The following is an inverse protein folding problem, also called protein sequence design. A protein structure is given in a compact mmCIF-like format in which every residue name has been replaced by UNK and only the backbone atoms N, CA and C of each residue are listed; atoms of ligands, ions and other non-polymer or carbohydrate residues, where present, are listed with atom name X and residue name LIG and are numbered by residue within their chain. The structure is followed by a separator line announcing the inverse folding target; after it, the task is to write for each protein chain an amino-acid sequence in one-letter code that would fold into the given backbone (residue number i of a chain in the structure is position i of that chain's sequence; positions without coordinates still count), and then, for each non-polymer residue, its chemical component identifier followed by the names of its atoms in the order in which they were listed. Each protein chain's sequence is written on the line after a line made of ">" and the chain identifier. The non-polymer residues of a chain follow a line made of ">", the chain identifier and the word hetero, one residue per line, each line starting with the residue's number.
data_IF_781500394291
#
_entry.id   IF_781500394291
#
_cell.length_a   1.000
_cell.length_b   1.000
_cell.length_c   1.000
_cell.angle_alpha   90.00
_cell.angle_beta   90.00
_cell.angle_gamma   90.00
#
_symmetry.space_group_name_H-M   'P 1'
#
loop_
_entity.id
_entity.type
_entity.pdbx_description
1 polymer ?
#
# COMPACT_ATOMS: atom_id res chain seq x y z
N UNK A 1 4.46 15.84 2.00
CA UNK A 1 4.13 14.12 3.05
C UNK A 1 5.41 13.46 3.00
N UNK A 2 5.38 13.01 3.72
CA UNK A 2 6.87 11.56 3.85
C UNK A 2 6.41 10.55 3.42
N UNK A 3 6.69 9.41 2.48
CA UNK A 3 6.39 8.19 2.08
C UNK A 3 6.81 7.61 3.45
N UNK A 4 5.26 6.64 3.57
CA UNK A 4 5.53 5.11 4.33
C UNK A 4 4.54 5.74 5.57
N UNK A 5 4.12 6.64 6.13
CA UNK A 5 3.11 6.78 6.98
C UNK A 5 1.50 5.92 6.77
N UNK A 6 1.14 5.21 7.28
CA UNK A 6 -0.01 4.27 6.89
C UNK A 6 -1.19 5.21 6.45
N UNK A 7 -1.20 6.58 6.77
CA UNK A 7 -2.73 7.22 6.74
C UNK A 7 -2.25 8.33 5.90
N UNK A 8 -0.85 8.49 5.22
CA UNK A 8 -0.60 9.75 4.69
C UNK A 8 -1.42 10.05 3.36
N UNK A 9 -1.85 9.16 2.62
CA UNK A 9 -2.66 9.05 1.42
C UNK A 9 -4.19 9.31 2.11
N UNK A 10 -4.64 8.77 3.06
CA UNK A 10 -6.44 9.83 3.14
C UNK A 10 -5.80 10.87 4.02
N UNK A 11 -4.98 11.36 4.70
CA UNK A 11 -4.68 12.82 4.86
C UNK A 11 -4.55 13.61 3.24
N UNK A 12 -3.77 13.73 2.53
CA UNK A 12 -3.95 14.33 1.60
C UNK A 12 -5.13 14.36 0.53
N UNK A 13 -6.16 12.60 0.32
CA UNK A 13 -6.95 13.15 0.27
C UNK A 13 -8.14 14.05 0.67
N UNK A 14 -8.39 13.97 1.79
CA UNK A 14 -9.57 14.72 2.74
C UNK A 14 -8.78 16.04 2.73
N UNK A 15 -7.71 16.50 2.16
CA UNK A 15 -7.26 17.94 2.25
C UNK A 15 -7.68 18.20 0.75
N UNK A 16 -7.22 17.47 -0.44
CA UNK A 16 -7.64 17.77 -1.81
C UNK A 16 -9.18 17.76 -2.05
N UNK A 17 -9.86 16.86 -1.64
CA UNK A 17 -11.44 17.39 -1.03
C UNK A 17 -12.08 18.19 -0.70
N UNK A 18 -11.19 18.99 0.51
CA UNK A 18 -11.61 19.99 0.96
C UNK A 18 -11.24 21.34 0.05
N UNK A 19 -10.09 21.18 -0.81
CA UNK A 19 -9.60 22.32 -1.18
C UNK A 19 -10.31 22.00 -3.05
N UNK A 20 -11.24 21.14 -3.60
CA UNK A 20 -11.99 21.30 -4.96
C UNK A 20 -13.27 20.68 -4.82
N UNK A 21 -14.02 20.79 -3.38
CA UNK A 21 -15.51 20.13 -3.04
C UNK A 21 -16.36 21.04 -3.74
N UNK A 22 -15.59 22.40 -4.23
CA UNK A 22 -16.66 23.47 -4.63
C UNK A 22 -16.72 23.28 -5.80
N UNK A 23 -15.74 22.85 -6.58
CA UNK A 23 -15.79 22.34 -8.54
C UNK A 23 -16.38 21.83 -8.75
N UNK A 24 -17.62 21.63 -9.41
CA UNK A 24 -18.05 20.29 -9.82
C UNK A 24 -17.60 19.68 -11.08
N UNK A 25 -16.95 20.35 -11.55
CA UNK A 25 -16.28 20.13 -12.91
C UNK A 25 -14.72 19.03 -12.61
N UNK A 26 -14.35 19.16 -11.45
CA UNK A 26 -13.31 18.93 -10.65
C UNK A 26 -13.02 17.52 -10.32
N UNK A 27 -12.49 15.96 -10.61
CA UNK A 27 -12.85 14.91 -9.98
C UNK A 27 -11.01 15.00 -9.64
N UNK A 28 -10.93 14.35 -8.18
CA UNK A 28 -9.75 14.21 -7.74
C UNK A 28 -9.39 12.85 -6.84
N UNK A 29 -9.07 12.09 -7.00
CA UNK A 29 -8.48 10.84 -6.81
C UNK A 29 -6.90 10.62 -6.84
N UNK A 30 -6.53 10.67 -4.94
CA UNK A 30 -5.56 10.61 -4.41
C UNK A 30 -4.17 11.94 -5.09
N UNK A 31 -3.66 11.20 -5.92
CA UNK A 31 -2.77 11.95 -6.68
C UNK A 31 -2.78 12.81 -8.03
N UNK A 32 -4.33 12.14 -8.95
CA UNK A 32 -4.38 12.27 -9.96
C UNK A 32 -5.83 13.62 -10.00
N UNK A 33 -5.48 14.38 -10.79
CA UNK A 33 -6.31 15.21 -11.19
C UNK A 33 -7.57 15.47 -12.13
N UNK A 34 -8.71 15.13 -12.08
CA UNK A 34 -8.96 15.06 -13.64
C UNK A 34 -10.44 16.50 -13.63
N UNK A 35 -10.19 17.28 -14.62
CA UNK A 35 -11.06 18.64 -15.27
C UNK A 35 -11.32 18.08 -16.36
N UNK A 36 -12.94 18.45 -16.21
CA UNK A 36 -13.55 17.55 -17.49
C UNK A 36 -14.93 19.53 -17.61
N UNK A 37 -14.74 19.89 -19.00
CA UNK A 37 -15.28 20.77 -19.66
C UNK A 37 -16.01 20.33 -21.57
N UNK A 38 -16.82 21.59 -21.19
CA UNK A 38 -17.73 21.16 -22.52
C UNK A 38 -16.80 21.61 -23.95
N UNK A 39 -16.32 23.06 -23.66
CA UNK A 39 -15.47 24.02 -24.55
C UNK A 39 -14.18 24.18 -24.28
N UNK A 40 -13.84 24.68 -25.07
CA UNK A 40 -12.03 25.00 -24.97
C UNK A 40 -11.48 26.12 -24.10
N UNK A 41 -12.59 27.46 -24.30
CA UNK A 41 -13.00 28.56 -23.28
C UNK A 41 -13.22 28.33 -21.71
N UNK A 42 -14.41 27.11 -21.68
CA UNK A 42 -14.12 26.90 -20.29
C UNK A 42 -13.58 25.82 -19.77
N UNK A 43 -12.82 25.83 -20.59
CA UNK A 43 -11.47 24.55 -19.65
C UNK A 43 -10.37 25.65 -19.57
N UNK A 44 -9.80 26.86 -20.28
CA UNK A 44 -8.93 27.42 -19.67
C UNK A 44 -9.37 27.92 -18.43
N UNK A 45 -10.33 28.48 -18.43
CA UNK A 45 -10.97 29.26 -16.97
C UNK A 45 -11.12 28.07 -15.68
N UNK A 46 -11.77 26.98 -15.89
CA UNK A 46 -11.08 25.84 -14.82
C UNK A 46 -9.66 25.59 -14.44
N UNK A 47 -9.03 25.61 -15.35
CA UNK A 47 -7.71 25.55 -15.22
C UNK A 47 -6.73 26.59 -14.35
N UNK A 48 -7.67 27.76 -15.11
CA UNK A 48 -6.91 28.66 -14.16
C UNK A 48 -7.33 29.03 -12.69
N UNK A 49 -8.63 28.95 -12.39
CA UNK A 49 -9.17 28.47 -11.26
C UNK A 49 -8.54 27.65 -10.29
N UNK A 50 -8.40 26.16 -11.13
CA UNK A 50 -7.50 25.03 -10.35
C UNK A 50 -6.43 25.75 -9.75
N UNK A 51 -5.17 25.89 -10.86
CA UNK A 51 -3.85 26.27 -10.65
C UNK A 51 -3.81 27.57 -9.70
N UNK A 52 -5.00 28.41 -9.47
CA UNK A 52 -5.03 29.77 -8.33
C UNK A 52 -5.27 29.01 -7.07
N UNK A 53 -5.86 28.10 -7.01
CA UNK A 53 -6.29 27.04 -5.76
C UNK A 53 -5.44 26.43 -5.37
N UNK A 54 -4.58 25.82 -6.41
CA UNK A 54 -3.31 25.01 -6.09
C UNK A 54 -1.94 25.99 -5.33
N UNK A 55 -1.64 26.86 -6.28
CA UNK A 55 -0.75 28.30 -5.96
C UNK A 55 -1.04 28.73 -4.38
N UNK A 56 -2.26 29.01 -4.02
CA UNK A 56 -2.65 29.50 -2.46
C UNK A 56 -2.47 28.50 -1.34
N UNK A 57 -2.29 27.47 -1.78
CA UNK A 57 -2.42 26.05 -0.78
C UNK A 57 -0.79 25.15 -0.81
N UNK A 58 -0.02 25.94 -1.86
CA UNK A 58 1.46 25.39 -1.80
C UNK A 58 1.93 24.13 -2.44
N UNK A 59 0.90 23.55 -3.49
CA UNK A 59 0.87 22.56 -4.15
C UNK A 59 1.68 22.59 -5.30
N UNK A 60 2.10 21.84 -5.63
CA UNK A 60 3.07 21.79 -6.77
C UNK A 60 2.92 20.54 -7.63
N UNK A 61 2.48 20.76 -9.16
CA UNK A 61 2.31 19.49 -10.22
C UNK A 61 3.58 19.54 -10.98
N UNK A 62 3.73 17.92 -10.78
CA UNK A 62 4.61 17.43 -11.94
C UNK A 62 3.99 17.57 -13.57
N UNK A 63 4.64 18.53 -14.44
CA UNK A 63 4.40 18.95 -15.30
C UNK A 63 4.53 17.82 -16.73
N UNK A 64 5.79 17.31 -16.24
CA UNK A 64 6.01 15.81 -16.91
C UNK A 64 5.27 14.63 -17.68
N UNK A 65 4.01 14.96 -15.91
CA UNK A 65 3.06 14.09 -15.50
C UNK A 65 1.71 14.28 -15.84
N UNK A 66 1.68 15.54 -16.48
CA UNK A 66 0.14 16.61 -16.85
C UNK A 66 0.15 16.45 -17.93
N UNK A 67 -1.37 16.15 -18.70
CA UNK A 67 -2.00 16.01 -19.89
C UNK A 67 -2.70 17.21 -19.91
N UNK A 68 -2.96 17.75 -20.77
CA UNK A 68 -3.34 19.14 -21.06
C UNK A 68 -4.46 18.76 -21.97
N UNK A 69 -5.97 19.64 -22.12
CA UNK A 69 -6.86 19.86 -23.23
C UNK A 69 -6.67 18.44 -24.50
N UNK A 70 -7.02 17.72 -23.72
CA UNK A 70 -7.10 16.76 -24.71
C UNK A 70 -8.45 15.60 -24.99
N UNK A 71 -8.94 15.28 -25.76
CA UNK A 71 -10.40 15.53 -25.91
C UNK A 71 -10.36 14.23 -25.38
N UNK A 72 -9.81 13.08 -25.51
CA UNK A 72 -9.49 11.98 -24.48
C UNK A 72 -8.20 11.61 -23.56
N UNK A 73 -8.93 10.91 -22.62
CA UNK A 73 -7.37 10.80 -21.32
C UNK A 73 -7.54 9.88 -20.36
N UNK A 74 -6.84 8.69 -20.39
CA UNK A 74 -6.48 7.69 -19.56
C UNK A 74 -6.55 8.11 -18.15
N UNK A 75 -7.89 7.42 -17.18
CA UNK A 75 -7.84 8.15 -15.52
C UNK A 75 -8.23 6.65 -14.59
N UNK A 76 -7.24 6.48 -13.84
CA UNK A 76 -7.84 5.27 -12.98
C UNK A 76 -7.85 4.38 -13.76
N UNK A 77 -7.28 3.71 -14.55
CA UNK A 77 -7.24 2.67 -15.45
C UNK A 77 -8.61 2.54 -16.43
N UNK A 78 -9.23 3.53 -16.21
CA UNK A 78 -10.15 3.67 -17.41
C UNK A 78 -9.92 4.93 -18.55
N UNK A 79 -10.69 4.76 -20.02
CA UNK A 79 -10.70 5.67 -20.92
C UNK A 79 -11.43 6.19 -20.70
N UNK A 80 -11.42 7.66 -20.11
CA UNK A 80 -12.58 8.37 -20.66
C UNK A 80 -13.18 9.70 -21.81
N UNK A 81 -13.50 9.60 -22.41
CA UNK A 81 -13.71 10.04 -23.50
C UNK A 81 -15.03 11.14 -23.55
N UNK A 82 -15.68 11.88 -24.51
CA UNK A 82 -16.91 12.80 -24.44
C UNK A 82 -17.86 11.55 -25.07
N UNK A 83 -18.13 10.26 -24.98
CA UNK A 83 -18.41 8.90 -25.63
C UNK A 83 -18.89 8.69 -24.31
N UNK A 84 -18.22 8.69 -23.33
CA UNK A 84 -17.95 8.07 -21.88
C UNK A 84 -17.09 7.13 -21.38
N UNK A 85 -16.93 6.18 -20.51
CA UNK A 85 -16.25 5.56 -19.21
C UNK A 85 -15.72 4.33 -19.98
N UNK A 86 -14.34 3.92 -20.72
CA UNK A 86 -14.19 2.99 -21.49
C UNK A 86 -12.91 1.70 -20.57
N UNK A 87 -13.51 0.60 -20.23
CA UNK A 87 -11.89 0.05 -19.43
C UNK A 87 -10.57 0.75 -21.00
N UNK A 88 -9.38 0.63 -20.36
CA UNK A 88 -8.15 0.95 -21.00
C UNK A 88 -7.68 -0.72 -22.00
N UNK A 89 -7.31 -0.69 -22.93
CA UNK A 89 -7.20 -1.68 -24.04
C UNK A 89 -6.14 -2.69 -22.61
N UNK A 90 -5.24 -2.32 -22.76
CA UNK A 90 -4.41 -3.04 -21.70
C UNK A 90 -4.76 -3.73 -20.69
N UNK A 91 -6.22 -3.76 -19.84
CA UNK A 91 -6.84 -4.64 -19.45
C UNK A 91 -7.83 -5.89 -19.48
N UNK A 92 -8.29 -4.85 -20.93
CA UNK A 92 -8.80 -5.92 -22.10
C UNK A 92 -8.28 -6.70 -22.32
N UNK A 93 -7.18 -6.45 -22.97
CA UNK A 93 -6.17 -7.52 -23.80
C UNK A 93 -5.47 -8.28 -22.31
N UNK A 94 -5.34 -8.27 -21.23
CA UNK A 94 -5.01 -9.07 -19.94
C UNK A 94 -5.92 -10.12 -19.76
N UNK A 95 -7.52 -9.66 -19.65
CA UNK A 95 -8.56 -10.50 -19.99
C UNK A 95 -8.44 -11.53 -21.19
N UNK A 96 -8.66 -10.82 -22.45
CA UNK A 96 -8.55 -11.83 -23.92
C UNK A 96 -7.38 -12.40 -23.39
N UNK A 97 -6.13 -12.56 -23.52
CA UNK A 97 -4.89 -13.57 -23.17
C UNK A 97 -4.66 -14.04 -21.82
N UNK A 98 -6.15 -14.00 -21.34
CA UNK A 98 -6.32 -14.52 -19.66
C UNK A 98 -6.34 -16.11 -20.43
N UNK A 99 -5.20 -17.22 -20.39
CA UNK A 99 -5.40 -18.76 -20.46
C UNK A 99 -6.56 -19.32 -19.52
N UNK A 100 -7.84 -19.81 -20.82
CA UNK A 100 -8.93 -20.00 -20.11
C UNK A 100 -8.63 -21.46 -18.79
N UNK A 101 -9.27 -22.06 -18.14
CA UNK A 101 -8.94 -22.79 -17.18
C UNK A 101 -8.93 -24.37 -17.81
N UNK A 102 -9.82 -24.65 -18.51
CA UNK A 102 -9.82 -25.20 -19.81
C UNK A 102 -8.54 -25.60 -20.94
N UNK A 103 -8.08 -24.65 -20.98
CA UNK A 103 -6.73 -24.63 -21.66
C UNK A 103 -5.42 -25.52 -21.15
N UNK A 104 -5.77 -25.31 -19.74
CA UNK A 104 -4.37 -26.15 -19.36
C UNK A 104 -4.31 -27.41 -18.97
N UNK A 105 -5.86 -28.40 -20.07
CA UNK A 105 -6.02 -29.20 -20.10
C UNK A 105 -5.72 -29.96 -21.56
N UNK A 106 -4.81 -29.81 -21.90
CA UNK A 106 -4.63 -30.02 -23.47
C UNK A 106 -5.01 -31.23 -24.07
N UNK A 107 -5.46 -32.05 -23.42
CA UNK A 107 -5.95 -33.42 -23.90
C UNK A 107 -7.36 -33.80 -23.13
N UNK A 108 -8.36 -32.84 -24.14
CA UNK A 108 -9.97 -32.97 -23.91
C UNK A 108 -10.69 -34.71 -24.30
N UNK A 109 -9.56 -35.55 -24.75
CA UNK A 109 -10.04 -36.95 -25.29
C UNK A 109 -9.65 -37.86 -23.91
N UNK A 110 -10.77 -37.31 -23.32
CA UNK A 110 -10.81 -38.35 -22.01
C UNK A 110 -11.47 -39.81 -22.12
N UNK A 111 -10.97 -40.63 -22.57
CA UNK A 111 -11.86 -41.57 -22.75
C UNK A 111 -12.50 -42.44 -21.72
N UNK A 112 -11.80 -41.81 -20.24
CA UNK A 112 -12.82 -42.36 -19.42
C UNK A 112 -12.91 -41.43 -17.72
N UNK A 113 -13.70 -41.21 -17.35
CA UNK A 113 -13.49 -40.39 -15.71
C UNK A 113 -12.31 -40.45 -14.86
N UNK A 114 -11.81 -41.54 -14.89
CA UNK A 114 -10.45 -42.00 -14.05
C UNK A 114 -9.45 -41.62 -14.31
N UNK A 115 -9.63 -41.84 -15.62
CA UNK A 115 -7.83 -41.15 -16.30
C UNK A 115 -8.14 -39.49 -16.00
N UNK A 116 -8.86 -39.18 -16.43
CA UNK A 116 -9.27 -37.74 -16.11
C UNK A 116 -8.88 -36.88 -14.40
N UNK A 117 -9.40 -38.02 -13.82
CA UNK A 117 -8.91 -37.61 -11.99
C UNK A 117 -7.55 -37.78 -11.52
N UNK A 118 -6.92 -38.44 -12.78
CA UNK A 118 -5.40 -38.75 -12.85
C UNK A 118 -4.97 -37.98 -13.21
N UNK A 119 -5.04 -37.32 -13.94
CA UNK A 119 -4.36 -36.78 -15.18
C UNK A 119 -4.07 -35.31 -14.18
N UNK A 120 -5.57 -34.40 -13.73
CA UNK A 120 -5.93 -33.61 -13.35
C UNK A 120 -4.80 -33.70 -11.82
N UNK A 121 -4.75 -34.48 -10.99
CA UNK A 121 -3.92 -34.72 -10.24
C UNK A 121 -2.43 -34.72 -10.53
N UNK A 122 -2.11 -34.98 -11.44
CA UNK A 122 -0.77 -34.66 -12.12
C UNK A 122 -0.28 -33.40 -12.50
N UNK A 123 -1.22 -32.53 -12.98
CA UNK A 123 -1.03 -31.17 -13.52
C UNK A 123 -0.77 -30.22 -12.45
N UNK A 124 -2.53 -30.78 -11.17
CA UNK A 124 -2.36 -29.85 -10.24
C UNK A 124 -0.66 -29.97 -9.07
N UNK A 125 0.06 -31.17 -9.51
CA UNK A 125 1.07 -31.58 -8.74
C UNK A 125 1.83 -30.76 -8.77
N UNK A 126 2.12 -30.52 -9.91
CA UNK A 126 3.20 -29.79 -11.02
C UNK A 126 3.01 -28.40 -11.05
N UNK A 127 1.79 -28.07 -10.64
CA UNK A 127 1.50 -26.54 -10.87
C UNK A 127 2.37 -26.14 -8.93
N UNK A 128 3.41 -25.72 -9.10
CA UNK A 128 4.53 -25.17 -8.20
C UNK A 128 3.47 -23.94 -7.35
N UNK A 129 3.46 -23.23 -7.00
CA UNK A 129 2.75 -22.15 -6.17
C UNK A 129 4.01 -21.47 -6.25
N UNK A 130 3.52 -20.33 -7.13
CA UNK A 130 4.43 -19.09 -7.75
C UNK A 130 4.56 -18.75 -5.77
N UNK A 131 5.81 -18.26 -5.48
CA UNK A 131 6.42 -18.16 -4.43
C UNK A 131 6.25 -16.86 -4.39
N UNK A 132 4.94 -16.30 -3.08
CA UNK A 132 4.64 -15.07 -3.16
C UNK A 132 5.62 -14.09 -3.33
N UNK A 133 5.48 -12.91 -3.97
CA UNK A 133 6.31 -12.27 -4.59
C UNK A 133 6.67 -11.34 -2.66
N UNK A 134 7.74 -11.72 -2.18
CA UNK A 134 8.08 -10.72 -1.01
C UNK A 134 8.38 -9.41 -1.91
N UNK A 135 7.66 -8.31 -1.64
CA UNK A 135 7.64 -7.06 -1.79
C UNK A 135 8.53 -6.07 -1.02
N UNK A 136 8.76 -7.10 -0.15
CA UNK A 136 10.05 -6.51 1.15
C UNK A 136 10.69 -7.25 1.35
N UNK A 137 11.98 -7.14 0.11
CA UNK A 137 13.83 -7.65 0.60
C UNK A 137 14.73 -6.95 1.94
N UNK A 138 13.48 -5.97 2.42
CA UNK A 138 14.27 -5.02 3.42
C UNK A 138 14.23 -5.79 5.13
N UNK A 139 15.37 -7.12 5.53
CA UNK A 139 15.78 -7.25 6.64
C UNK A 139 15.02 -6.16 7.45
N UNK A 140 14.22 -6.55 8.46
CA UNK A 140 14.00 -5.88 9.52
C UNK A 140 14.90 -5.29 10.57
N UNK A 141 14.94 -4.27 10.43
CA UNK A 141 16.03 -3.17 11.06
C UNK A 141 16.23 -3.54 12.61
N UNK A 142 17.23 -3.93 13.13
CA UNK A 142 17.15 -4.68 14.33
C UNK A 142 18.39 -4.13 15.17
N UNK A 143 17.75 -3.18 16.41
CA UNK A 143 18.53 -2.56 17.17
C UNK A 143 19.97 -3.57 17.50
N UNK A 144 21.14 -3.10 17.43
CA UNK A 144 21.85 -3.89 18.15
C UNK A 144 21.94 -4.22 19.56
N UNK A 145 21.85 -3.09 20.12
CA UNK A 145 21.74 -3.05 21.55
C UNK A 145 20.75 -3.85 22.13
N UNK A 146 19.47 -4.68 21.43
CA UNK A 146 18.94 -5.43 22.10
C UNK A 146 19.51 -5.95 22.65
N UNK A 147 20.52 -6.71 22.27
CA UNK A 147 21.30 -7.65 22.73
C UNK A 147 21.85 -7.49 24.26
N UNK A 148 22.21 -5.98 25.19
CA UNK A 148 22.57 -5.27 26.31
C UNK A 148 21.32 -4.94 26.86
N UNK A 149 20.33 -4.58 26.54
CA UNK A 149 19.32 -3.84 27.02
C UNK A 149 18.24 -4.86 28.18
N UNK A 150 18.54 -4.30 29.26
CA UNK A 150 17.92 -4.97 30.74
C UNK A 150 16.14 -4.83 30.52
N UNK A 151 15.86 -3.54 30.10
CA UNK A 151 14.67 -3.21 29.23
C UNK A 151 13.91 -3.13 28.26
N UNK A 152 12.82 -3.34 27.64
CA UNK A 152 12.11 -3.29 26.51
C UNK A 152 10.96 -3.09 26.21
N UNK A 153 10.63 -2.00 25.25
CA UNK A 153 9.48 -2.03 25.02
C UNK A 153 9.02 -2.77 23.68
N UNK A 154 7.47 -2.73 24.05
CA UNK A 154 6.93 -4.19 23.30
C UNK A 154 6.56 -3.35 22.58
N UNK A 155 5.64 -3.59 21.17
CA UNK A 155 4.75 -3.11 20.04
C UNK A 155 3.74 -3.36 20.22
N UNK A 156 1.91 -2.94 20.67
CA UNK A 156 1.29 -3.52 20.58
C UNK A 156 0.63 -3.30 18.80
N UNK A 157 -0.02 -4.54 18.05
CA UNK A 157 -0.31 -4.25 17.58
C UNK A 157 -2.26 -4.48 17.71
N UNK A 158 -2.65 -4.38 18.65
CA UNK A 158 -4.08 -3.95 18.32
C UNK A 158 -4.70 -2.75 18.16
N UNK A 159 -5.98 -3.11 17.67
CA UNK A 159 -6.79 -2.07 17.01
C UNK A 159 -7.02 -0.66 18.16
N UNK A 160 -5.92 0.56 18.04
CA UNK A 160 -5.91 1.50 18.88
C UNK A 160 -7.01 2.54 18.71
N UNK A 161 -7.90 3.23 19.92
CA UNK A 161 -8.21 4.69 19.50
C UNK A 161 -7.24 5.61 19.22
N UNK A 162 -7.58 6.81 18.77
CA UNK A 162 -6.71 8.28 18.54
C UNK A 162 -6.18 8.21 19.60
N UNK A 163 -4.79 9.26 19.89
CA UNK A 163 -3.92 9.44 20.75
C UNK A 163 -3.23 8.13 21.97
N UNK A 164 -2.96 7.04 21.71
CA UNK A 164 -2.93 6.16 21.96
C UNK A 164 -1.17 5.28 22.02
N UNK A 165 -0.15 5.52 22.89
CA UNK A 165 1.44 5.43 22.45
C UNK A 165 1.46 3.95 21.55
N UNK A 166 2.30 3.69 20.98
CA UNK A 166 2.59 2.73 19.99
C UNK A 166 3.38 1.33 20.67
N UNK A 167 3.79 1.55 21.57
CA UNK A 167 4.58 1.06 22.67
C UNK A 167 4.18 0.75 23.94
N UNK A 168 3.81 -0.08 24.49
CA UNK A 168 3.82 -0.81 25.65
C UNK A 168 5.16 -1.30 26.76
N UNK A 169 5.34 -0.97 28.20
CA UNK A 169 6.32 -0.59 28.75
C UNK A 169 6.73 0.44 29.55
N UNK A 170 8.18 0.17 30.33
CA UNK A 170 9.19 -0.62 29.70
C UNK A 170 9.22 -1.59 30.87
N UNK A 171 9.24 -3.15 29.90
CA UNK A 171 9.38 -4.79 30.28
C UNK A 171 10.46 -5.11 30.68
N UNK A 172 10.99 -5.97 31.91
CA UNK A 172 11.91 -6.26 31.91
C UNK A 172 12.80 -7.61 30.91
N UNK A 173 13.58 -7.94 30.70
CA UNK A 173 13.72 -8.88 29.43
C UNK A 173 14.61 -10.11 30.78
N UNK A 174 13.64 -11.40 30.36
CA UNK A 174 14.50 -12.65 31.54
C UNK A 174 14.87 -13.55 30.40
N UNK A 175 14.82 -14.10 29.41
CA UNK A 175 15.68 -14.01 28.53
C UNK A 175 15.93 -14.03 27.04
N UNK A 176 17.06 -14.15 26.13
CA UNK A 176 17.02 -13.89 25.13
C UNK A 176 17.60 -14.83 24.07
N UNK A 177 17.06 -14.72 22.95
CA UNK A 177 17.31 -15.75 21.76
C UNK A 177 17.41 -15.10 20.29
N UNK A 178 17.96 -15.89 19.40
CA UNK A 178 18.12 -14.55 17.89
C UNK A 178 17.24 -14.41 17.47
N UNK A 179 15.76 -14.63 17.73
CA UNK A 179 14.62 -13.96 16.95
C UNK A 179 13.29 -13.31 18.08
N UNK A 180 13.78 -14.38 19.51
CA UNK A 180 12.83 -14.29 20.20
C UNK A 180 13.33 -13.60 21.75
N UNK A 181 12.38 -13.04 22.48
CA UNK A 181 13.03 -12.44 23.69
C UNK A 181 11.42 -12.97 24.88
N UNK A 182 12.29 -13.72 25.76
CA UNK A 182 10.89 -13.52 27.20
C UNK A 182 11.31 -12.33 28.09
N UNK A 183 10.14 -11.81 28.19
CA UNK A 183 9.79 -10.76 28.85
C UNK A 183 8.77 -11.38 29.94
N UNK A 184 9.01 -10.15 31.05
CA UNK A 184 7.61 -10.28 32.33
C UNK A 184 7.27 -9.14 32.22
N UNK A 185 5.97 -9.29 31.69
CA UNK A 185 4.82 -8.56 31.71
C UNK A 185 3.82 -8.84 33.18
N UNK A 186 4.02 -7.78 33.82
CA UNK A 186 2.92 -8.04 34.90
C UNK A 186 3.05 -9.46 35.63
N UNK A 187 4.15 -9.86 36.20
CA UNK A 187 4.66 -10.92 36.47
C UNK A 187 4.49 -12.29 35.90
N UNK A 188 4.06 -12.07 34.64
CA UNK A 188 3.84 -13.45 33.33
C UNK A 188 4.75 -13.34 32.28
N UNK A 189 5.68 -14.16 32.28
CA UNK A 189 6.79 -14.31 31.29
C UNK A 189 6.11 -14.34 29.62
N UNK A 190 6.22 -13.50 29.18
CA UNK A 190 6.07 -13.89 27.73
C UNK A 190 6.78 -13.57 26.38
N UNK A 191 6.47 -14.70 25.34
CA UNK A 191 8.02 -14.56 24.80
C UNK A 191 7.42 -13.89 23.37
N UNK A 192 8.16 -12.75 22.83
CA UNK A 192 8.05 -11.41 21.69
C UNK A 192 8.87 -11.53 20.99
N UNK A 193 8.73 -11.51 19.59
CA UNK A 193 9.40 -11.62 18.39
C UNK A 193 10.37 -10.02 18.10
N UNK A 194 11.77 -10.64 18.31
CA UNK A 194 12.63 -9.08 17.90
C UNK A 194 11.99 -7.84 17.08
N UNK A 195 11.32 -8.25 16.35
CA UNK A 195 10.76 -7.06 15.22
C UNK A 195 9.71 -6.31 16.01
N UNK A 196 9.35 -6.38 17.07
CA UNK A 196 8.21 -6.25 18.05
C UNK A 196 8.25 -5.14 19.37
N UNK A 197 10.05 -5.79 19.39
CA UNK A 197 10.84 -5.27 20.50
C UNK A 197 11.40 -3.28 20.03
N UNK A 198 11.74 -2.49 21.07
CA UNK A 198 12.21 -1.62 20.63
C UNK A 198 13.28 -1.08 21.87
N UNK A 199 14.39 -0.55 21.70
CA UNK A 199 15.28 -0.44 22.99
C UNK A 199 14.35 0.40 24.44
N UNK A 200 14.65 0.58 25.70
CA UNK A 200 14.84 1.22 26.07
C UNK A 200 16.31 2.51 26.46
N UNK A 201 16.16 3.43 26.08
CA UNK A 201 17.10 4.47 26.34
C UNK A 201 17.64 4.43 28.03
N UNK A 202 18.55 4.37 29.00
CA UNK A 202 18.94 4.29 30.05
C UNK A 202 19.63 5.72 29.89
N UNK A 203 18.96 6.90 30.96
CA UNK A 203 19.92 7.86 30.74
C UNK A 203 21.22 7.94 31.04
N UNK A 204 21.82 6.88 31.44
CA UNK A 204 23.63 6.49 31.81
C UNK A 204 24.39 7.22 30.62
N UNK A 205 24.10 7.24 29.78
CA UNK A 205 24.62 7.08 28.43
C UNK A 205 25.05 8.89 28.21
N UNK A 206 24.25 9.85 28.31
CA UNK A 206 24.37 11.02 27.75
C UNK A 206 25.41 11.36 29.14
N UNK A 207 26.93 11.23 28.29
CA UNK A 207 28.45 11.78 28.10
C UNK A 207 28.39 12.66 27.41
N UNK A 208 28.33 13.86 27.85
CA UNK A 208 28.54 15.13 27.03
C UNK A 208 29.76 15.28 26.74
N UNK A 209 29.68 15.84 25.60
CA UNK A 209 30.85 16.10 24.74
C UNK A 209 30.05 16.85 23.41
#
# INVERSE_FOLDING_TARGET
>A
MTFGLRNAAQSFQRFLDSLFRDLPFCFVYIDDILIASRNLDEHISYLKEMFRRLDENGLVLKISKCIFAKPEVDFLGHHVSASGILQTLERIQAILDFNRPSDFLHDSKLASPSSFVQQLRNTFANLRPVLPSHHTKQKPFIFRDLATCTHVFVRTNSVRTSLQPPYEGPYPVIKRYAKYFDINIKGVSRTISIDRLNKVFSSSSINTH
#
